data_IF_918346081467
#
_entry.id   IF_918346081467
#
_cell.length_a   1.000
_cell.length_b   1.000
_cell.length_c   1.000
_cell.angle_alpha   90.00
_cell.angle_beta   90.00
_cell.angle_gamma   90.00
#
_symmetry.space_group_name_H-M   'P 1'
#
loop_
_entity.id
_entity.type
_entity.pdbx_description
1 polymer ?
#
# COMPACT_ATOMS: atom_id res chain seq x y z
N UNK A 1 29.13 -2.67 -21.89
CA UNK A 1 29.63 -1.95 -21.70
C UNK A 1 29.12 -0.66 -21.93
N UNK A 2 28.54 0.15 -20.77
CA UNK A 2 28.06 1.11 -20.87
C UNK A 2 29.31 2.67 -20.51
N UNK A 3 28.86 3.76 -21.27
CA UNK A 3 29.72 4.78 -21.70
C UNK A 3 28.16 5.86 -20.73
N UNK A 4 28.59 6.32 -20.00
CA UNK A 4 27.63 7.58 -19.17
C UNK A 4 28.56 9.09 -19.80
N UNK A 5 27.65 9.94 -20.60
CA UNK A 5 28.41 11.43 -20.87
C UNK A 5 28.01 12.03 -19.20
N UNK A 6 29.16 12.00 -18.18
CA UNK A 6 29.58 13.15 -17.01
C UNK A 6 29.66 14.47 -17.58
N UNK A 7 29.14 15.85 -17.41
CA UNK A 7 29.08 16.78 -17.27
C UNK A 7 30.05 17.35 -16.32
N UNK A 8 31.40 17.74 -16.21
CA UNK A 8 32.11 18.41 -15.30
C UNK A 8 31.42 20.24 -15.26
N UNK A 9 32.24 20.38 -14.41
CA UNK A 9 32.14 21.98 -14.30
C UNK A 9 32.73 22.49 -14.98
N UNK A 10 33.50 22.14 -15.84
CA UNK A 10 34.13 22.88 -16.84
C UNK A 10 33.67 22.69 -18.78
N UNK A 11 32.05 22.36 -18.80
CA UNK A 11 31.59 21.97 -19.88
C UNK A 11 31.96 20.65 -20.88
N UNK A 12 33.15 20.19 -20.17
CA UNK A 12 33.65 18.92 -20.90
C UNK A 12 33.05 17.53 -20.56
N UNK A 13 32.16 17.10 -21.58
CA UNK A 13 31.50 15.55 -21.73
C UNK A 13 33.16 14.56 -21.72
N UNK A 14 32.82 13.94 -19.95
CA UNK A 14 33.75 12.81 -19.60
C UNK A 14 33.26 11.77 -19.42
N UNK A 15 33.67 10.84 -20.39
CA UNK A 15 33.60 9.30 -20.77
C UNK A 15 34.05 8.64 -19.48
N UNK A 16 32.45 8.40 -18.80
CA UNK A 16 32.99 7.24 -17.52
C UNK A 16 32.52 5.60 -17.86
N UNK A 17 34.02 5.37 -17.51
CA UNK A 17 34.10 3.74 -18.08
C UNK A 17 33.58 3.26 -16.56
N UNK A 18 32.21 2.02 -16.75
CA UNK A 18 32.22 1.67 -15.55
C UNK A 18 31.48 0.09 -15.79
N UNK A 19 32.93 -0.08 -14.79
CA UNK A 19 33.61 -1.63 -14.63
C UNK A 19 33.34 -2.24 -13.26
N UNK A 20 33.13 -1.06 -12.59
CA UNK A 20 33.06 -2.03 -10.87
C UNK A 20 32.88 -0.99 -9.72
N UNK A 21 32.13 -1.52 -8.38
CA UNK A 21 31.95 -0.73 -7.38
C UNK A 21 32.06 0.62 -7.44
N UNK A 22 33.79 0.68 -6.98
CA UNK A 22 34.44 1.74 -6.85
C UNK A 22 33.86 2.91 -7.73
N UNK A 23 33.79 2.47 -9.41
CA UNK A 23 33.15 3.59 -10.05
C UNK A 23 31.91 4.00 -9.92
N UNK A 24 30.87 3.48 -9.03
CA UNK A 24 29.93 3.97 -8.90
C UNK A 24 30.01 4.99 -7.71
N UNK A 25 31.19 4.55 -6.66
CA UNK A 25 30.82 5.64 -5.56
C UNK A 25 31.62 6.68 -6.11
N UNK A 26 32.67 6.84 -7.04
CA UNK A 26 32.84 7.84 -7.49
C UNK A 26 31.91 8.70 -8.60
N UNK A 27 30.51 8.15 -9.39
CA UNK A 27 29.77 8.41 -9.58
C UNK A 27 28.74 8.81 -8.89
N UNK A 28 28.47 8.15 -7.86
CA UNK A 28 28.00 8.41 -6.50
C UNK A 28 28.27 9.98 -5.68
N UNK A 29 29.62 10.35 -5.64
CA UNK A 29 30.32 11.23 -5.46
C UNK A 29 30.50 12.54 -6.06
N UNK A 30 30.08 12.08 -7.66
CA UNK A 30 30.37 12.99 -8.69
C UNK A 30 28.71 13.68 -8.88
N UNK A 31 27.87 12.89 -8.17
CA UNK A 31 25.84 13.14 -8.81
C UNK A 31 25.57 13.53 -7.64
N UNK A 32 26.24 12.90 -5.94
CA UNK A 32 25.60 13.34 -4.44
C UNK A 32 25.56 14.90 -4.57
N UNK A 33 27.23 14.95 -4.87
CA UNK A 33 27.13 16.70 -4.79
C UNK A 33 26.70 17.82 -5.51
N UNK A 34 26.31 17.28 -7.14
CA UNK A 34 25.64 18.21 -8.17
C UNK A 34 24.06 17.69 -8.35
N UNK A 35 23.73 16.79 -7.15
CA UNK A 35 22.12 16.55 -7.59
C UNK A 35 21.39 18.06 -6.56
N UNK A 36 22.08 18.14 -5.77
CA UNK A 36 21.81 19.82 -4.87
C UNK A 36 22.11 20.81 -5.60
N UNK A 37 23.12 20.96 -7.24
CA UNK A 37 23.39 21.66 -8.06
C UNK A 37 22.77 21.11 -9.49
N UNK A 38 21.22 20.42 -9.20
CA UNK A 38 20.64 20.05 -10.56
C UNK A 38 20.13 21.83 -10.84
N UNK A 39 20.82 22.68 -10.81
CA UNK A 39 20.58 23.74 -11.14
C UNK A 39 19.29 24.23 -12.07
N UNK A 40 18.62 24.92 -11.67
CA UNK A 40 17.07 25.48 -12.55
C UNK A 40 17.41 25.40 -14.01
N UNK A 41 18.71 25.46 -14.37
CA UNK A 41 19.44 25.64 -15.87
C UNK A 41 19.40 24.46 -16.44
N UNK A 42 20.04 23.53 -16.25
CA UNK A 42 20.00 21.96 -16.37
C UNK A 42 18.42 21.38 -16.25
N UNK A 43 17.40 22.04 -15.77
CA UNK A 43 16.07 21.43 -16.17
C UNK A 43 15.54 22.32 -16.98
N UNK A 44 15.84 23.06 -17.34
CA UNK A 44 15.24 24.14 -18.86
C UNK A 44 15.88 23.77 -19.60
N UNK A 45 17.28 23.01 -19.92
CA UNK A 45 17.39 22.43 -20.97
C UNK A 45 17.08 21.02 -21.12
N UNK A 46 16.61 20.45 -19.97
CA UNK A 46 16.22 19.15 -20.28
C UNK A 46 14.58 19.32 -20.56
N UNK A 47 14.09 20.10 -20.06
CA UNK A 47 12.46 20.85 -20.90
C UNK A 47 12.38 21.26 -21.82
N UNK A 48 13.10 21.62 -22.72
CA UNK A 48 13.00 22.04 -24.12
C UNK A 48 12.97 20.80 -25.04
N UNK A 49 11.90 20.96 -25.64
CA UNK A 49 11.29 19.91 -26.47
C UNK A 49 12.16 19.60 -27.87
N UNK A 50 13.04 20.54 -28.37
CA UNK A 50 14.07 19.60 -29.09
C UNK A 50 15.26 18.61 -28.77
N UNK A 51 15.54 18.55 -27.20
CA UNK A 51 16.14 17.97 -26.06
C UNK A 51 15.61 16.25 -25.88
N UNK A 52 15.03 16.27 -26.98
CA UNK A 52 14.23 14.30 -26.57
C UNK A 52 15.27 13.18 -26.53
N UNK A 53 16.24 13.47 -27.37
CA UNK A 53 17.26 12.17 -27.57
C UNK A 53 18.32 12.60 -25.61
N UNK A 54 18.73 13.87 -25.08
CA UNK A 54 19.22 13.93 -23.94
C UNK A 54 18.25 13.56 -22.39
N UNK A 55 16.93 13.73 -22.93
CA UNK A 55 15.49 13.33 -21.68
C UNK A 55 15.81 11.63 -22.22
N UNK A 56 15.80 11.13 -23.01
CA UNK A 56 16.00 9.91 -23.19
C UNK A 56 16.95 8.72 -22.30
N UNK A 57 18.02 9.23 -22.65
CA UNK A 57 19.09 8.86 -21.71
C UNK A 57 19.54 8.96 -20.62
N UNK A 58 18.57 10.12 -20.04
CA UNK A 58 18.60 10.38 -18.40
C UNK A 58 17.57 9.77 -17.97
N UNK A 59 15.89 9.85 -18.82
CA UNK A 59 15.44 8.82 -18.02
C UNK A 59 15.47 7.07 -17.98
N UNK A 60 16.49 6.65 -18.94
CA UNK A 60 16.82 5.53 -18.61
C UNK A 60 18.05 5.53 -18.08
N UNK A 61 18.93 6.26 -17.66
CA UNK A 61 20.18 6.00 -16.43
C UNK A 61 19.13 5.96 -15.25
N UNK A 62 18.37 6.80 -14.43
CA UNK A 62 17.56 7.37 -13.48
C UNK A 62 16.97 5.97 -13.53
N UNK A 63 16.00 4.95 -14.37
CA UNK A 63 15.38 4.17 -14.31
C UNK A 63 16.60 2.89 -14.29
N UNK A 64 17.42 2.91 -14.85
CA UNK A 64 18.39 1.62 -14.19
C UNK A 64 18.99 2.10 -12.72
N UNK A 65 19.47 3.01 -12.45
CA UNK A 65 19.75 3.50 -10.84
C UNK A 65 18.37 2.80 -10.36
N UNK A 66 16.93 3.08 -10.11
CA UNK A 66 15.91 2.57 -9.29
C UNK A 66 16.07 1.38 -9.64
N UNK A 67 15.99 0.46 -10.72
CA UNK A 67 15.97 -0.76 -10.75
C UNK A 67 17.36 -1.83 -10.09
N UNK A 68 18.49 -0.94 -9.80
CA UNK A 68 19.56 -1.49 -8.96
C UNK A 68 19.10 -2.65 -7.67
N UNK A 69 20.26 -3.38 -7.75
CA UNK A 69 20.04 -4.13 -6.48
C UNK A 69 20.77 -3.36 -4.76
N UNK A 70 21.67 -2.43 -5.54
CA UNK A 70 22.02 -1.81 -3.95
C UNK A 70 21.61 -1.06 -3.48
N UNK A 71 21.05 -0.75 -2.39
CA UNK A 71 19.99 0.06 -1.95
C UNK A 71 20.04 1.45 -1.97
N UNK A 72 21.39 1.55 -1.82
CA UNK A 72 21.69 3.04 -1.77
C UNK A 72 21.48 4.06 -3.50
N UNK A 73 21.88 3.03 -4.45
CA UNK A 73 21.82 3.28 -5.70
C UNK A 73 20.45 3.57 -6.45
N UNK A 74 19.31 2.28 -5.74
CA UNK A 74 17.83 2.33 -5.69
C UNK A 74 17.04 3.56 -5.43
N UNK A 75 17.41 4.17 -4.16
CA UNK A 75 17.66 5.00 -3.09
C UNK A 75 17.76 6.32 -3.95
N UNK A 76 19.01 6.53 -4.32
CA UNK A 76 18.76 7.94 -5.37
C UNK A 76 17.87 8.10 -6.45
N UNK A 77 18.07 6.96 -7.63
CA UNK A 77 17.21 6.74 -8.29
C UNK A 77 15.63 7.40 -8.09
N UNK A 78 14.84 6.92 -7.17
CA UNK A 78 13.90 6.72 -6.55
C UNK A 78 13.13 8.33 -6.01
N UNK A 79 14.61 9.03 -5.57
CA UNK A 79 14.85 10.34 -5.22
C UNK A 79 14.99 11.59 -6.42
N UNK A 80 15.82 10.88 -7.66
CA UNK A 80 15.49 11.50 -9.08
C UNK A 80 14.05 11.57 -9.12
N UNK A 81 13.36 10.58 -9.61
CA UNK A 81 12.10 10.71 -9.95
C UNK A 81 10.90 11.44 -9.06
N UNK A 82 11.33 11.68 -7.72
CA UNK A 82 10.30 12.13 -6.79
C UNK A 82 10.88 14.29 -7.68
N UNK A 83 11.61 14.31 -7.80
CA UNK A 83 12.46 15.54 -8.29
C UNK A 83 11.51 16.07 -9.43
N UNK A 84 11.57 14.82 -10.51
CA UNK A 84 11.35 15.27 -11.60
C UNK A 84 9.46 14.87 -11.81
N UNK A 85 9.01 14.46 -11.02
CA UNK A 85 7.33 14.35 -11.35
C UNK A 85 7.13 15.76 -10.13
N UNK A 86 7.72 16.73 -9.29
CA UNK A 86 7.58 17.49 -8.90
C UNK A 86 7.97 18.89 -9.92
N UNK A 87 8.60 18.58 -10.43
CA UNK A 87 9.30 19.45 -11.60
C UNK A 87 8.99 19.70 -12.83
N UNK A 88 7.81 20.79 -13.00
CA UNK A 88 7.71 20.54 -14.54
C UNK A 88 7.45 19.35 -15.39
N UNK A 89 6.93 18.05 -14.81
CA UNK A 89 6.44 17.02 -15.65
C UNK A 89 5.77 16.72 -16.54
N UNK A 90 4.98 17.68 -16.32
CA UNK A 90 3.65 17.66 -17.43
C UNK A 90 4.32 18.68 -18.31
N UNK A 91 5.54 19.45 -18.27
CA UNK A 91 5.78 20.49 -19.76
C UNK A 91 7.20 19.54 -20.33
N UNK A 92 7.65 18.39 -19.70
CA UNK A 92 9.03 17.59 -20.35
C UNK A 92 8.70 16.59 -21.47
N UNK A 93 7.69 16.19 -21.79
CA UNK A 93 7.20 15.17 -22.97
C UNK A 93 5.61 15.38 -23.04
N UNK A 94 5.52 14.55 -24.21
CA UNK A 94 4.28 14.23 -25.07
C UNK A 94 3.15 13.52 -23.55
N UNK A 95 2.10 13.37 -23.81
CA UNK A 95 1.39 12.11 -23.12
C UNK A 95 1.31 10.71 -23.09
N UNK A 96 1.96 10.30 -24.17
CA UNK A 96 2.37 9.21 -24.47
C UNK A 96 3.33 8.44 -23.73
N UNK A 97 4.89 9.32 -23.88
CA UNK A 97 5.98 9.14 -23.61
C UNK A 97 5.93 9.07 -21.60
N UNK A 98 5.00 9.89 -21.02
CA UNK A 98 4.63 10.10 -19.69
C UNK A 98 4.09 9.12 -19.42
N UNK A 99 3.41 8.50 -19.75
CA UNK A 99 2.24 7.09 -19.45
C UNK A 99 3.11 6.09 -19.73
N UNK A 100 4.19 5.83 -20.62
CA UNK A 100 5.17 4.64 -21.03
C UNK A 100 6.22 5.08 -19.56
N UNK A 101 6.93 6.60 -19.36
CA UNK A 101 8.20 6.01 -18.48
C UNK A 101 7.28 6.25 -17.08
N UNK A 102 5.87 6.64 -16.67
CA UNK A 102 5.76 6.27 -15.23
C UNK A 102 5.19 5.36 -14.98
N UNK A 103 4.92 4.13 -16.66
CA UNK A 103 4.24 2.91 -15.78
C UNK A 103 5.77 1.92 -15.89
N UNK A 104 7.46 2.46 -16.53
CA UNK A 104 8.24 1.70 -16.08
C UNK A 104 8.50 2.12 -14.65
N UNK A 105 8.71 3.29 -13.92
CA UNK A 105 8.68 3.99 -12.95
C UNK A 105 7.82 2.86 -11.97
N UNK A 106 6.30 2.87 -12.03
CA UNK A 106 5.47 2.08 -11.00
C UNK A 106 6.30 0.69 -10.86
N UNK A 107 6.41 0.19 -11.76
CA UNK A 107 6.63 -1.61 -12.33
C UNK A 107 8.49 -1.54 -11.45
N UNK A 108 9.18 -0.35 -11.25
CA UNK A 108 10.37 -0.43 -10.75
C UNK A 108 10.16 -0.33 -9.21
N UNK A 109 9.25 0.44 -8.61
CA UNK A 109 8.93 0.85 -7.21
C UNK A 109 8.49 -0.42 -6.89
N UNK A 110 7.36 -1.15 -7.48
CA UNK A 110 6.74 -2.54 -6.88
C UNK A 110 8.03 -3.07 -6.71
N UNK A 111 8.31 -3.43 -7.58
CA UNK A 111 9.75 -4.62 -6.99
C UNK A 111 10.28 -4.02 -6.28
N UNK A 112 10.94 -2.81 -5.70
CA UNK A 112 12.16 -2.69 -5.08
C UNK A 112 11.34 -2.33 -3.26
N UNK A 113 10.04 -2.21 -3.63
CA UNK A 113 9.42 -2.68 -2.40
C UNK A 113 9.33 -3.34 -1.65
N UNK A 114 9.48 -4.84 -2.71
CA UNK A 114 9.69 -5.96 -2.22
C UNK A 114 10.66 -6.08 -0.90
N UNK A 115 10.74 -6.90 -0.11
CA UNK A 115 11.53 -6.71 1.31
C UNK A 115 12.48 -7.49 0.38
N UNK A 116 13.96 -7.12 0.48
CA UNK A 116 15.62 -7.65 -0.19
C UNK A 116 15.78 -8.24 1.41
N UNK A 117 15.83 -10.00 1.23
CA UNK A 117 16.61 -10.74 2.45
C UNK A 117 17.56 -9.62 2.74
N UNK A 118 18.44 -9.29 4.00
CA UNK A 118 20.07 -8.95 4.16
C UNK A 118 20.53 -10.61 4.63
N UNK A 119 21.40 -10.82 3.64
CA UNK A 119 22.10 -11.71 3.16
C UNK A 119 23.61 -12.28 4.31
N UNK A 120 24.08 -10.68 5.16
CA UNK A 120 24.86 -10.34 6.00
C UNK A 120 26.40 -10.47 4.83
N UNK A 121 26.06 -10.72 3.48
CA UNK A 121 27.41 -10.32 2.68
C UNK A 121 27.10 -9.09 2.01
N UNK A 122 26.60 -8.35 2.08
CA UNK A 122 26.39 -6.85 1.61
C UNK A 122 27.40 -5.86 2.11
N UNK A 123 28.42 -5.59 1.57
CA UNK A 123 29.29 -4.57 1.60
C UNK A 123 29.02 -3.21 2.10
N UNK A 124 27.32 -3.12 1.54
CA UNK A 124 26.70 -1.95 2.15
C UNK A 124 26.28 -1.34 3.78
N UNK A 125 26.36 -2.56 4.42
CA UNK A 125 26.21 -2.45 5.52
C UNK A 125 26.73 -3.35 6.58
N UNK A 126 27.01 -2.75 7.81
CA UNK A 126 27.41 -3.61 9.11
C UNK A 126 26.15 -4.19 9.79
N UNK A 127 25.78 -3.58 9.57
CA UNK A 127 24.30 -4.80 10.32
C UNK A 127 23.40 -4.65 9.90
N UNK A 128 22.19 -5.77 9.84
CA UNK A 128 21.26 -5.88 10.00
C UNK A 128 19.80 -4.57 10.25
N UNK A 129 19.86 -4.14 11.57
CA UNK A 129 19.18 -2.98 11.45
C UNK A 129 19.38 -1.78 10.85
N UNK A 130 20.74 -1.38 10.62
CA UNK A 130 21.18 -0.65 9.31
C UNK A 130 20.52 -0.68 8.21
N UNK A 131 20.53 -2.15 7.36
CA UNK A 131 20.40 -2.03 6.44
C UNK A 131 18.39 -2.15 6.33
N UNK A 132 18.03 -2.36 7.15
CA UNK A 132 16.49 -2.27 7.65
C UNK A 132 16.09 -1.05 7.92
N UNK A 133 16.89 -0.27 8.29
CA UNK A 133 16.35 1.44 8.21
C UNK A 133 16.67 1.99 7.34
N UNK A 134 17.69 1.89 6.45
CA UNK A 134 17.78 2.04 4.87
C UNK A 134 16.84 1.79 4.31
N UNK A 135 16.63 0.50 4.35
CA UNK A 135 15.01 -0.12 3.57
C UNK A 135 13.75 0.66 3.84
N UNK A 136 13.64 0.69 5.30
CA UNK A 136 12.11 1.42 5.61
C UNK A 136 12.61 3.01 5.03
N UNK A 137 13.56 4.10 4.70
CA UNK A 137 13.79 4.95 3.82
C UNK A 137 13.44 4.53 2.50
N UNK A 138 13.65 4.11 2.27
CA UNK A 138 13.38 3.86 0.62
C UNK A 138 12.20 3.53 0.28
N UNK A 139 11.28 2.65 1.42
CA UNK A 139 9.66 2.46 0.79
C UNK A 139 9.13 3.53 0.86
N UNK A 140 9.50 4.56 2.38
CA UNK A 140 9.02 5.60 2.85
C UNK A 140 8.90 7.07 1.79
N UNK A 141 10.10 6.57 0.66
CA UNK A 141 10.46 7.52 -0.28
C UNK A 141 9.59 6.76 -1.84
N UNK A 142 9.68 5.27 -1.95
CA UNK A 142 8.59 4.99 -2.99
C UNK A 142 6.89 5.25 -2.73
N UNK A 143 7.17 5.00 -1.49
CA UNK A 143 5.50 5.64 -1.51
C UNK A 143 5.17 7.09 -1.58
N UNK A 144 5.81 7.71 -1.10
CA UNK A 144 6.06 9.44 -2.00
C UNK A 144 5.78 9.50 -3.38
N UNK A 145 7.36 8.69 -4.12
CA UNK A 145 6.64 9.10 -5.18
C UNK A 145 5.79 8.11 -6.06
N UNK A 146 5.41 6.97 -5.59
CA UNK A 146 3.57 6.71 -5.61
C UNK A 146 2.33 7.29 -5.72
N UNK A 147 2.58 8.29 -4.99
CA UNK A 147 1.54 9.41 -4.24
C UNK A 147 1.81 10.30 -5.37
N UNK A 148 2.88 10.77 -5.84
CA UNK A 148 3.24 11.91 -7.17
C UNK A 148 3.01 11.34 -8.29
N UNK A 149 2.85 10.50 -8.66
CA UNK A 149 2.22 9.52 -10.29
C UNK A 149 0.86 9.61 -10.04
N UNK A 150 0.33 8.73 -8.23
CA UNK A 150 -0.83 8.73 -8.57
C UNK A 150 -2.02 10.16 -9.04
N UNK A 151 -1.05 11.18 -8.18
CA UNK A 151 -2.20 12.22 -8.15
C UNK A 151 -2.18 13.03 -9.41
N UNK A 152 -1.22 12.21 -10.51
CA UNK A 152 -1.35 12.69 -11.77
C UNK A 152 -2.48 11.91 -12.97
N UNK A 153 -2.30 10.13 -12.61
CA UNK A 153 -2.41 9.51 -13.77
C UNK A 153 -2.84 8.13 -12.71
N UNK A 154 -3.77 8.47 -11.85
CA UNK A 154 -4.73 7.80 -11.15
C UNK A 154 -4.48 6.53 -11.35
N UNK A 155 -5.08 6.06 -12.67
CA UNK A 155 -5.60 5.06 -13.39
C UNK A 155 -4.29 4.29 -13.87
N UNK A 156 -3.25 4.28 -14.22
CA UNK A 156 -2.14 3.57 -14.34
C UNK A 156 -1.63 3.21 -12.99
N UNK A 157 -1.39 3.71 -12.21
CA UNK A 157 -1.11 2.88 -10.70
C UNK A 157 -1.59 1.91 -10.12
N UNK A 158 -3.36 2.73 -10.63
CA UNK A 158 -3.98 1.38 -10.14
C UNK A 158 -4.03 -0.05 -10.64
N UNK A 159 -3.96 0.50 -11.85
CA UNK A 159 -3.92 -0.71 -12.85
C UNK A 159 -2.99 -1.96 -12.93
N UNK A 160 -1.52 -1.41 -12.46
CA UNK A 160 -0.16 -1.39 -11.99
C UNK A 160 -0.50 -2.22 -10.93
N UNK A 161 -1.28 -1.77 -9.65
CA UNK A 161 -1.37 -2.34 -8.95
C UNK A 161 -2.48 -4.01 -8.88
N UNK A 162 -3.28 -4.12 -9.25
CA UNK A 162 -4.20 -4.69 -9.37
C UNK A 162 -3.90 -5.95 -9.95
N UNK A 163 -3.10 -5.93 -11.20
CA UNK A 163 -2.21 -6.93 -11.32
C UNK A 163 -1.17 -7.44 -11.11
N UNK A 164 -0.51 -6.71 -10.27
CA UNK A 164 0.59 -7.30 -9.35
C UNK A 164 -0.31 -8.02 -8.42
N UNK A 165 -1.62 -7.65 -7.56
CA UNK A 165 -2.32 -8.59 -6.81
C UNK A 165 -2.90 -9.68 -7.18
N UNK A 166 -3.41 -9.28 -8.10
CA UNK A 166 -3.86 -10.78 -9.44
C UNK A 166 -2.65 -11.08 -9.20
N UNK A 167 -1.50 -11.42 -9.80
CA UNK A 167 -0.21 -12.67 -9.64
C UNK A 167 0.03 -12.95 -8.63
N UNK A 168 -0.13 -11.92 -7.75
CA UNK A 168 1.02 -12.73 -6.66
C UNK A 168 -0.45 -13.66 -5.50
N UNK A 169 -1.78 -13.24 -5.76
CA UNK A 169 -2.58 -13.99 -4.55
C UNK A 169 -3.20 -15.34 -5.86
N UNK A 170 -3.13 -14.88 -7.41
CA UNK A 170 -3.43 -16.46 -7.78
C UNK A 170 -1.98 -17.27 -7.55
N UNK A 171 -0.57 -17.00 -7.13
CA UNK A 171 0.25 -18.07 -7.04
C UNK A 171 0.18 -18.14 -6.32
N UNK A 172 -0.26 -17.60 -4.92
CA UNK A 172 0.17 -17.94 -3.38
C UNK A 172 -1.22 -19.20 -3.37
N UNK A 173 -2.40 -18.82 -3.86
CA UNK A 173 -3.36 -20.04 -4.20
C UNK A 173 -2.93 -21.06 -4.37
N UNK A 174 -2.55 -21.05 -5.28
CA UNK A 174 -1.92 -22.19 -6.30
C UNK A 174 -0.50 -23.10 -5.02
N UNK A 175 0.49 -22.00 -4.83
CA UNK A 175 1.28 -22.77 -4.11
C UNK A 175 0.86 -23.75 -2.53
N UNK A 176 -0.34 -22.83 -2.32
CA UNK A 176 -0.88 -23.17 -0.79
C UNK A 176 -1.65 -24.36 -1.37
N UNK A 177 -2.04 -24.45 -2.51
CA UNK A 177 -3.19 -25.43 -2.52
C UNK A 177 -2.04 -26.73 -2.94
N UNK A 178 -0.74 -26.99 -3.70
CA UNK A 178 0.09 -27.78 -4.26
C UNK A 178 1.09 -27.93 -2.61
N UNK A 179 1.42 -27.11 -1.86
CA UNK A 179 2.46 -27.44 -0.62
C UNK A 179 2.19 -26.02 0.00
N UNK A 180 0.77 -26.56 1.43
CA UNK A 180 1.68 -25.61 2.21
C UNK A 180 2.54 -25.33 3.47
N UNK A 181 3.90 -25.60 3.05
CA UNK A 181 5.24 -25.00 3.20
C UNK A 181 5.14 -23.63 3.92
N UNK A 182 5.62 -23.38 4.96
CA UNK A 182 5.84 -22.17 5.41
C UNK A 182 6.82 -21.00 4.29
N UNK A 183 7.47 -21.63 3.65
CA UNK A 183 8.52 -21.33 2.71
C UNK A 183 7.39 -20.05 1.45
N UNK A 184 6.12 -20.57 1.08
CA UNK A 184 5.57 -19.88 0.17
C UNK A 184 4.80 -18.93 0.74
N UNK A 185 4.30 -18.98 2.17
CA UNK A 185 4.00 -18.20 2.97
C UNK A 185 4.29 -17.35 3.31
N UNK A 186 6.14 -16.94 3.36
CA UNK A 186 6.90 -16.13 3.97
C UNK A 186 7.15 -15.51 2.76
N UNK A 187 7.52 -16.20 1.25
CA UNK A 187 6.99 -15.19 -0.17
C UNK A 187 6.05 -13.81 -0.22
N UNK A 188 4.78 -14.90 -0.40
CA UNK A 188 3.74 -14.10 -0.41
C UNK A 188 3.45 -13.10 0.31
N UNK A 189 3.49 -13.10 2.00
CA UNK A 189 3.72 -12.32 3.16
C UNK A 189 4.57 -11.05 2.70
N UNK A 190 6.09 -11.00 2.13
CA UNK A 190 6.68 -9.98 1.82
C UNK A 190 5.91 -9.22 1.09
N UNK A 191 5.08 -9.62 -0.30
CA UNK A 191 4.81 -9.64 -1.44
C UNK A 191 3.45 -8.33 -1.12
N UNK A 192 2.54 -9.31 -0.24
CA UNK A 192 1.37 -8.36 0.07
C UNK A 192 1.62 -7.25 1.21
N UNK A 193 2.72 -7.64 1.89
CA UNK A 193 2.67 -6.56 3.02
C UNK A 193 3.34 -5.36 1.63
N UNK A 194 4.33 -5.44 1.07
CA UNK A 194 4.76 -4.38 0.10
C UNK A 194 4.11 -3.50 -0.65
N UNK A 195 2.77 -4.68 -0.98
CA UNK A 195 1.66 -4.07 -2.24
C UNK A 195 0.62 -3.20 -1.37
N UNK A 196 0.48 -3.87 0.15
CA UNK A 196 -0.64 -3.30 0.93
C UNK A 196 0.07 -1.67 1.09
N UNK A 197 1.11 -1.80 1.55
CA UNK A 197 1.91 -0.41 2.10
C UNK A 197 1.58 0.96 0.64
N UNK A 198 1.53 0.36 -0.06
CA UNK A 198 1.87 1.04 -1.77
C UNK A 198 0.10 1.43 -1.54
N UNK A 199 -0.53 0.63 -2.03
CA UNK A 199 -2.29 0.61 -1.63
C UNK A 199 -2.59 2.07 -1.13
N UNK A 200 -2.33 1.45 0.26
CA UNK A 200 -2.97 2.67 0.87
C UNK A 200 -2.60 3.61 0.87
N UNK A 201 -1.27 4.18 0.09
CA UNK A 201 -0.99 5.46 0.48
C UNK A 201 -1.29 5.85 -1.36
N UNK A 202 -1.02 5.04 -2.19
CA UNK A 202 -1.71 5.39 -3.32
C UNK A 202 -3.17 5.65 -3.41
N UNK A 203 -4.28 5.12 -2.37
CA UNK A 203 -5.90 5.46 -2.25
C UNK A 203 -5.89 6.87 -1.90
N UNK A 204 -5.11 7.08 -0.61
CA UNK A 204 -4.84 8.23 0.05
C UNK A 204 -4.77 9.38 -1.08
N UNK A 205 -3.65 9.15 -2.44
CA UNK A 205 -3.53 10.33 -3.07
C UNK A 205 -4.08 10.16 -4.05
N UNK A 206 -5.02 9.29 -3.96
CA UNK A 206 -5.93 9.58 -5.37
C UNK A 206 -7.02 11.22 -5.33
N UNK A 207 -6.89 12.46 -6.22
CA UNK A 207 -7.75 13.04 -6.21
C UNK A 207 -9.14 12.90 -5.98
N UNK A 208 -9.93 13.74 -5.47
CA UNK A 208 -11.01 13.48 -5.40
C UNK A 208 -12.18 13.11 -6.48
N UNK A 209 -11.93 14.49 -7.57
CA UNK A 209 -12.65 14.20 -8.96
C UNK A 209 -12.57 12.66 -9.61
N UNK A 210 -10.92 11.89 -9.30
CA UNK A 210 -11.37 10.36 -9.74
C UNK A 210 -11.87 9.89 -9.18
N UNK A 211 -12.49 10.30 -8.00
CA UNK A 211 -13.26 8.66 -7.02
C UNK A 211 -14.11 8.51 -7.62
N UNK A 212 -14.77 8.97 -9.03
CA UNK A 212 -16.25 8.29 -9.46
C UNK A 212 -15.46 8.08 -11.02
N UNK A 213 -14.41 7.80 -11.14
CA UNK A 213 -13.78 7.21 -12.70
C UNK A 213 -14.25 5.79 -12.93
N UNK A 214 -14.53 5.27 -13.92
CA UNK A 214 -15.10 3.90 -14.31
C UNK A 214 -13.32 3.40 -14.50
N UNK A 215 -12.27 3.50 -14.88
CA UNK A 215 -11.37 2.55 -14.65
C UNK A 215 -10.50 2.69 -13.53
N UNK A 216 -10.62 4.18 -12.32
CA UNK A 216 -10.52 3.53 -11.07
C UNK A 216 -11.04 3.06 -10.47
N UNK A 217 -13.00 3.01 -10.58
CA UNK A 217 -13.37 1.66 -9.86
C UNK A 217 -13.28 0.44 -10.91
N UNK A 218 -12.93 0.02 -11.69
CA UNK A 218 -12.96 -0.78 -12.09
C UNK A 218 -11.06 -1.90 -11.80
N UNK A 219 -10.40 -0.72 -11.46
CA UNK A 219 -9.44 -1.57 -11.27
C UNK A 219 -9.40 -1.99 -9.66
N UNK A 220 -9.77 -1.18 -9.13
CA UNK A 220 -10.35 -1.22 -7.24
C UNK A 220 -11.37 -2.37 -6.92
N UNK A 221 -11.87 -2.69 -7.96
CA UNK A 221 -12.83 -3.68 -7.90
C UNK A 221 -12.81 -4.88 -8.54
N UNK A 222 -11.42 -4.75 -9.44
CA UNK A 222 -10.44 -5.87 -9.76
C UNK A 222 -9.78 -6.22 -8.16
N UNK A 223 -8.57 -5.48 -7.33
CA UNK A 223 -8.43 -5.47 -6.42
C UNK A 223 -9.17 -6.16 -5.60
N UNK A 224 -10.36 -5.63 -5.27
CA UNK A 224 -11.28 -6.67 -4.29
C UNK A 224 -12.05 -7.83 -5.00
N UNK A 225 -11.85 -8.33 -5.99
CA UNK A 225 -12.28 -9.59 -6.29
C UNK A 225 -11.31 -10.57 -6.71
N UNK A 226 -10.07 -10.08 -6.23
CA UNK A 226 -8.53 -10.72 -5.89
C UNK A 226 -8.48 -10.95 -4.57
N UNK A 227 -8.77 -10.58 -3.79
CA UNK A 227 -8.90 -10.92 -2.13
C UNK A 227 -10.25 -11.84 -2.01
N UNK A 228 -10.88 -11.79 -2.53
CA UNK A 228 -12.82 -12.11 -2.39
C UNK A 228 -12.12 -13.91 -2.78
N UNK A 229 -11.72 -13.95 -4.09
CA UNK A 229 -10.92 -15.32 -4.87
C UNK A 229 -10.06 -16.06 -3.84
N UNK A 230 -9.61 -15.93 -2.84
CA UNK A 230 -8.65 -15.61 -1.72
C UNK A 230 -9.25 -16.06 -0.29
N UNK A 231 -9.94 -17.68 -0.38
CA UNK A 231 -10.94 -18.04 0.51
C UNK A 231 -10.46 -18.41 1.60
N UNK A 232 -8.84 -19.43 1.49
CA UNK A 232 -8.66 -19.51 2.66
C UNK A 232 -7.00 -19.40 2.74
N UNK A 233 -6.89 -18.27 3.40
CA UNK A 233 -5.72 -17.11 4.39
C UNK A 233 -5.10 -17.88 5.38
N UNK A 234 -3.61 -18.79 5.49
CA UNK A 234 -2.89 -17.87 6.64
C UNK A 234 -3.26 -16.51 7.30
N UNK A 235 -3.35 -16.56 9.04
CA UNK A 235 -3.34 -15.60 9.59
C UNK A 235 -2.65 -14.65 9.17
N UNK A 236 -1.50 -14.64 8.42
CA UNK A 236 -0.25 -13.89 8.66
C UNK A 236 -0.86 -12.92 7.22
N UNK A 237 -1.48 -13.66 6.14
CA UNK A 237 -1.89 -13.28 4.99
C UNK A 237 -3.18 -12.84 4.75
N UNK A 238 -4.10 -13.37 5.93
CA UNK A 238 -5.70 -12.88 6.69
C UNK A 238 -5.33 -11.22 6.61
N UNK A 239 -4.36 -10.51 7.56
CA UNK A 239 -4.24 -9.31 8.00
C UNK A 239 -3.98 -8.43 6.53
N UNK A 240 -3.57 -8.74 5.84
CA UNK A 240 -3.33 -8.13 4.15
C UNK A 240 -4.61 -7.77 3.93
N UNK A 241 -5.01 -9.04 3.72
CA UNK A 241 -6.67 -8.98 2.97
C UNK A 241 -8.01 -8.32 4.09
N UNK A 242 -8.06 -8.41 4.92
CA UNK A 242 -8.84 -7.20 5.99
C UNK A 242 -8.28 -5.61 6.04
N UNK A 243 -6.80 -5.40 5.67
CA UNK A 243 -6.28 -4.35 5.41
C UNK A 243 -6.60 -4.10 4.33
N UNK A 244 -6.75 -4.37 3.15
CA UNK A 244 -7.07 -4.16 1.65
C UNK A 244 -8.35 -3.79 1.88
N UNK A 245 -9.60 -4.35 2.17
CA UNK A 245 -10.85 -3.99 2.20
C UNK A 245 -11.31 -2.79 2.79
N UNK A 246 -10.74 -2.59 3.99
CA UNK A 246 -10.98 -0.93 5.04
C UNK A 246 -10.14 0.12 3.81
N UNK A 247 -9.06 0.00 3.02
CA UNK A 247 -8.94 0.54 2.26
C UNK A 247 -9.47 0.94 1.12
N UNK A 248 -10.18 0.33 0.54
CA UNK A 248 -10.43 0.13 -1.00
C UNK A 248 -11.80 1.05 -0.63
N UNK A 249 -12.26 2.03 0.03
CA UNK A 249 -13.22 2.95 0.93
C UNK A 249 -13.65 3.32 -0.23
N UNK A 250 -13.31 3.67 -1.27
CA UNK A 250 -13.75 5.11 -3.01
C UNK A 250 -14.82 4.16 -3.55
N UNK A 251 -13.75 2.98 -3.53
CA UNK A 251 -15.17 2.10 -4.01
C UNK A 251 -16.43 1.69 -3.80
N UNK A 252 -16.38 2.03 -2.29
CA UNK A 252 -17.87 1.52 -1.82
C UNK A 252 -19.33 2.82 -1.92
N UNK A 253 -18.76 3.96 -2.12
CA UNK A 253 -19.34 5.17 -2.94
C UNK A 253 -20.69 4.69 -2.77
N UNK A 254 -20.21 4.34 -4.37
CA UNK A 254 -21.44 4.38 -5.51
C UNK A 254 -21.13 2.59 -5.75
N UNK A 255 -20.98 1.58 -4.66
CA UNK A 255 -21.20 0.30 -4.91
C UNK A 255 -21.37 -0.72 -3.46
N UNK A 256 -22.79 -0.90 -3.40
CA UNK A 256 -23.45 -1.23 -2.04
C UNK A 256 -23.04 -2.68 -2.33
N UNK A 257 -22.69 -3.00 -3.39
CA UNK A 257 -22.81 -4.78 -3.22
C UNK A 257 -21.09 -4.96 -2.77
N UNK A 258 -20.34 -4.32 -3.38
CA UNK A 258 -18.81 -4.15 -2.65
C UNK A 258 -18.80 -4.33 -1.43
N UNK A 259 -19.30 -2.98 -0.91
CA UNK A 259 -19.80 -2.35 0.73
C UNK A 259 -19.76 -3.68 1.48
N UNK A 260 -21.12 -4.48 1.23
CA UNK A 260 -21.77 -5.34 1.99
C UNK A 260 -20.47 -6.71 1.66
N UNK A 261 -19.81 -7.03 0.61
CA UNK A 261 -18.87 -7.67 0.46
C UNK A 261 -17.97 -7.59 1.01
N UNK A 262 -17.56 -6.60 1.36
CA UNK A 262 -16.49 -5.78 2.18
C UNK A 262 -16.08 -5.91 3.87
N UNK A 263 -17.48 -5.29 4.26
CA UNK A 263 -18.17 -5.32 5.87
C UNK A 263 -18.27 -7.04 5.97
N UNK A 264 -18.65 -8.22 5.43
CA UNK A 264 -18.74 -8.74 5.85
C UNK A 264 -17.56 -9.95 5.88
N UNK A 265 -16.68 -9.54 4.71
CA UNK A 265 -15.61 -10.39 4.96
C UNK A 265 -14.68 -10.01 6.02
N UNK A 266 -15.10 -8.61 6.59
CA UNK A 266 -14.35 -8.16 7.53
C UNK A 266 -14.42 -8.58 9.07
N UNK A 267 -16.26 -8.59 9.00
CA UNK A 267 -16.96 -9.45 10.25
C UNK A 267 -16.05 -10.93 10.41
N UNK A 268 -16.36 -11.13 9.54
CA UNK A 268 -15.52 -12.63 9.48
C UNK A 268 -14.03 -12.84 10.00
N UNK A 269 -13.35 -11.87 9.29
CA UNK A 269 -11.67 -11.58 10.08
C UNK A 269 -11.81 -11.26 11.45
N UNK A 270 -12.48 -10.80 11.97
CA UNK A 270 -12.59 -10.24 13.36
C UNK A 270 -12.58 -12.05 13.89
N UNK A 271 -13.86 -12.44 13.31
CA UNK A 271 -14.10 -13.82 14.43
C UNK A 271 -13.13 -14.94 13.59
N UNK A 272 -11.95 -14.78 12.81
CA UNK A 272 -11.40 -15.74 12.08
C UNK A 272 -10.37 -16.62 13.30
N UNK A 273 -10.12 -18.00 13.32
CA UNK A 273 -9.15 -18.48 14.44
C UNK A 273 -8.13 -19.53 13.37
N UNK A 274 -6.92 -19.69 13.78
CA UNK A 274 -6.32 -20.36 13.30
C UNK A 274 -6.93 -21.92 12.87
N UNK A 275 -6.53 -22.78 11.69
CA UNK A 275 -6.91 -23.92 11.58
C UNK A 275 -6.21 -24.86 12.01
N UNK A 276 -6.30 -25.79 12.68
CA UNK A 276 -5.96 -27.49 13.62
C UNK A 276 -5.14 -26.98 14.42
N UNK A 277 -4.93 -25.19 15.09
CA UNK A 277 -4.72 -25.37 16.56
C UNK A 277 -5.41 -25.35 17.64
N UNK A 278 -4.80 -25.92 18.90
CA UNK A 278 -5.18 -25.35 20.14
C UNK A 278 -5.78 -23.53 19.96
N UNK A 279 -7.02 -22.96 19.41
CA UNK A 279 -7.10 -21.33 19.77
C UNK A 279 -6.20 -21.24 20.86
N UNK A 280 -5.51 -20.19 20.62
CA UNK A 280 -4.40 -19.60 21.19
C UNK A 280 -5.26 -17.83 21.04
N UNK A 281 -6.06 -17.45 21.71
CA UNK A 281 -6.23 -15.86 21.83
C UNK A 281 -5.39 -14.85 21.97
N UNK A 282 -4.22 -14.93 21.91
CA UNK A 282 -3.25 -14.07 22.11
C UNK A 282 -2.06 -14.67 21.05
N UNK A 283 -2.67 -15.48 19.90
CA UNK A 283 -1.78 -15.93 18.93
C UNK A 283 -1.26 -14.36 18.40
N UNK A 284 -0.18 -13.90 17.97
CA UNK A 284 0.35 -12.51 17.06
C UNK A 284 0.01 -12.41 16.09
N UNK A 285 -0.56 -13.15 15.29
CA UNK A 285 -1.01 -13.06 13.89
C UNK A 285 -2.40 -13.39 13.78
N UNK A 286 -3.28 -13.96 14.46
CA UNK A 286 -4.23 -13.57 14.83
C UNK A 286 -4.41 -12.59 15.52
N UNK A 287 -4.48 -11.83 16.77
CA UNK A 287 -4.44 -10.08 17.01
C UNK A 287 -3.98 -9.50 16.15
N UNK A 288 -3.23 -9.51 14.82
CA UNK A 288 -3.04 -8.65 13.86
C UNK A 288 -4.24 -8.21 12.96
N UNK A 289 -4.63 -9.72 12.40
CA UNK A 289 -5.85 -10.10 11.18
C UNK A 289 -7.15 -9.51 11.80
N UNK A 290 -7.14 -9.60 13.09
CA UNK A 290 -8.53 -8.77 14.14
C UNK A 290 -8.11 -7.46 14.13
N UNK A 291 -7.15 -6.83 14.52
CA UNK A 291 -6.95 -5.48 14.39
C UNK A 291 -7.13 -5.03 13.31
N UNK A 292 -6.86 -5.14 11.78
CA UNK A 292 -6.73 -5.03 10.69
C UNK A 292 -8.24 -4.97 10.03
N UNK A 293 -8.84 -5.77 10.77
CA UNK A 293 -10.59 -5.76 10.10
C UNK A 293 -11.21 -5.12 11.03
N UNK A 294 -11.08 -4.70 12.50
CA UNK A 294 -11.52 -3.96 13.49
C UNK A 294 -11.09 -2.17 12.58
N UNK A 295 -9.84 -1.86 12.19
CA UNK A 295 -9.69 -0.52 11.85
C UNK A 295 -10.07 -0.71 10.34
N UNK A 296 -10.58 -1.72 9.64
CA UNK A 296 -11.24 -1.51 8.17
C UNK A 296 -12.55 -1.43 8.61
N UNK A 297 -13.52 -1.83 9.36
CA UNK A 297 -14.67 -1.74 9.66
C UNK A 297 -14.99 -0.40 10.25
N UNK A 298 -14.07 -0.22 11.17
CA UNK A 298 -14.59 1.84 11.79
C UNK A 298 -13.95 2.71 10.93
N UNK A 299 -12.74 2.18 9.59
CA UNK A 299 -12.85 3.39 8.30
C UNK A 299 -13.97 3.35 7.39
N UNK A 300 -14.43 2.56 7.31
CA UNK A 300 -15.94 2.28 6.52
C UNK A 300 -16.97 2.67 7.11
N UNK A 301 -17.28 2.42 8.44
CA UNK A 301 -18.56 3.04 8.92
C UNK A 301 -18.43 4.80 9.25
N UNK A 302 -17.07 4.95 9.47
CA UNK A 302 -16.85 6.51 9.59
C UNK A 302 -17.37 7.09 7.86
N UNK A 303 -16.87 6.89 7.21
CA UNK A 303 -17.04 7.34 5.52
C UNK A 303 -18.68 6.90 4.74
N UNK A 304 -18.80 5.90 5.22
CA UNK A 304 -20.15 5.11 4.43
C UNK A 304 -21.23 5.31 5.30
N UNK A 305 -21.52 6.18 6.31
CA UNK A 305 -22.46 5.98 7.67
C UNK A 305 -23.62 5.83 7.01
N UNK A 306 -23.90 7.22 6.00
CA UNK A 306 -25.46 7.11 5.13
C UNK A 306 -26.03 5.35 3.89
N UNK A 307 -24.88 4.96 3.78
CA UNK A 307 -24.69 3.47 3.09
C UNK A 307 -25.10 2.60 3.72
N UNK A 308 -24.67 2.49 4.95
CA UNK A 308 -24.56 1.46 6.31
C UNK A 308 -26.11 1.24 7.22
N UNK A 309 -26.43 2.96 7.18
CA UNK A 309 -27.70 2.93 7.63
C UNK A 309 -29.04 2.63 7.92
N UNK A 310 -29.03 1.78 6.45
CA UNK A 310 -30.13 0.85 5.93
C UNK A 310 -29.85 -0.59 6.46
N UNK A 311 -29.03 -0.64 6.66
CA UNK A 311 -28.73 -2.25 6.67
C UNK A 311 -28.30 -2.61 8.35
N UNK A 312 -28.38 -1.01 9.20
CA UNK A 312 -28.18 -0.96 10.71
C UNK A 312 -28.53 -2.29 11.35
N UNK A 313 -29.93 -2.67 11.55
CA UNK A 313 -30.56 -4.09 12.16
C UNK A 313 -29.37 -5.38 11.58
N UNK A 314 -29.49 -5.41 10.53
CA UNK A 314 -28.73 -6.76 10.32
C UNK A 314 -27.44 -6.72 10.58
N UNK A 315 -26.42 -5.46 10.48
CA UNK A 315 -25.23 -5.18 11.37
C UNK A 315 -25.26 -5.41 13.10
N UNK A 316 -26.56 -5.07 13.27
CA UNK A 316 -25.87 -5.08 14.84
C UNK A 316 -26.17 -6.16 14.88
N UNK A 317 -27.50 -7.24 14.35
CA UNK A 317 -27.76 -8.57 14.91
C UNK A 317 -26.54 -9.50 14.88
N UNK A 318 -25.35 -9.05 13.80
CA UNK A 318 -24.14 -10.16 13.49
C UNK A 318 -23.15 -9.56 14.73
N UNK A 319 -22.93 -8.43 14.71
CA UNK A 319 -22.02 -8.18 15.50
C UNK A 319 -22.19 -8.67 16.77
N UNK A 320 -23.81 -8.32 17.53
CA UNK A 320 -24.24 -8.99 18.88
C UNK A 320 -24.05 -10.35 18.59
N UNK A 321 -24.59 -11.38 18.02
CA UNK A 321 -23.89 -12.63 17.75
C UNK A 321 -22.25 -13.16 17.90
N UNK A 322 -21.97 -12.11 16.84
CA UNK A 322 -20.11 -11.97 17.23
C UNK A 322 -19.83 -11.88 18.74
N UNK A 323 -20.12 -10.67 19.63
CA UNK A 323 -20.19 -10.47 20.74
C UNK A 323 -20.04 -11.68 21.82
N UNK A 324 -21.17 -12.01 21.55
CA UNK A 324 -22.01 -13.54 22.23
C UNK A 324 -21.30 -14.65 22.14
N UNK A 325 -20.21 -14.65 21.70
CA UNK A 325 -19.08 -15.93 21.37
C UNK A 325 -17.69 -15.35 22.20
N UNK A 326 -17.89 -15.26 23.66
CA UNK A 326 -17.63 -15.05 24.89
C UNK A 326 -16.19 -15.41 24.42
N UNK A 327 -15.73 -16.71 24.99
CA UNK A 327 -14.45 -17.37 24.61
C UNK A 327 -13.50 -16.90 23.15
N UNK A 328 -14.25 -16.27 22.12
CA UNK A 328 -13.12 -16.09 20.54
C UNK A 328 -12.83 -14.88 20.97
N UNK A 329 -13.80 -13.68 21.83
CA UNK A 329 -13.52 -12.24 21.48
C UNK A 329 -12.95 -11.53 22.29
N UNK A 330 -11.60 -10.87 22.02
CA UNK A 330 -11.23 -10.11 23.52
C UNK A 330 -11.90 -8.75 23.70
N UNK A 331 -11.92 -8.58 25.24
CA UNK A 331 -12.66 -7.18 25.61
C UNK A 331 -12.28 -5.82 23.85
N UNK A 332 -11.01 -5.66 23.89
CA UNK A 332 -10.61 -4.79 22.90
C UNK A 332 -11.52 -5.07 21.78
N UNK A 333 -11.92 -6.63 20.89
CA UNK A 333 -12.49 -7.14 19.79
C UNK A 333 -13.52 -6.63 20.22
N UNK A 334 -14.09 -6.61 21.26
CA UNK A 334 -15.91 -6.16 21.38
C UNK A 334 -16.11 -4.67 21.39
N UNK A 335 -14.72 -3.87 22.05
CA UNK A 335 -15.16 -2.43 21.92
C UNK A 335 -14.92 -1.86 20.56
N UNK A 336 -14.08 -2.70 19.19
CA UNK A 336 -14.01 -1.85 17.91
C UNK A 336 -14.96 -2.41 17.57
N UNK A 337 -15.67 -3.50 17.38
CA UNK A 337 -17.19 -3.39 17.29
C UNK A 337 -17.96 -2.50 17.53
N UNK A 338 -18.22 -1.96 18.89
CA UNK A 338 -18.82 -0.94 18.99
C UNK A 338 -18.61 0.40 18.56
N UNK A 339 -17.02 0.86 18.58
CA UNK A 339 -16.73 1.31 17.60
C UNK A 339 -17.46 1.47 16.00
N UNK A 340 -17.41 0.56 15.68
CA UNK A 340 -17.92 0.03 14.15
C UNK A 340 -19.64 0.72 14.14
N UNK A 341 -20.33 -0.07 15.13
CA UNK A 341 -21.72 0.58 14.88
C UNK A 341 -21.98 1.76 15.53
N UNK A 342 -21.30 2.67 16.38
CA UNK A 342 -21.78 4.08 16.30
C UNK A 342 -21.61 4.99 15.56
N UNK A 343 -20.63 5.31 14.77
CA UNK A 343 -20.77 6.12 13.38
C UNK A 343 -21.82 5.85 12.46
N UNK A 344 -22.57 4.82 12.65
CA UNK A 344 -23.85 3.84 11.05
C UNK A 344 -24.94 4.93 12.55
N UNK A 345 -24.93 4.31 13.71
CA UNK A 345 -26.01 5.02 14.68
C UNK A 345 -26.00 6.45 14.23
N UNK A 346 -25.04 7.34 14.26
CA UNK A 346 -25.20 9.19 13.91
C UNK A 346 -25.59 9.14 12.83
N UNK A 347 -26.06 8.71 12.22
CA UNK A 347 -26.98 8.73 10.64
C UNK A 347 -28.17 8.21 11.00
N UNK A 348 -28.98 7.96 11.98
CA UNK A 348 -30.23 7.71 12.43
C UNK A 348 -30.73 8.43 12.37
N UNK A 349 -32.52 8.90 12.30
CA UNK A 349 -33.14 10.01 13.61
C UNK A 349 -32.68 9.15 14.95
N UNK A 350 -32.65 10.91 15.81
CA UNK A 350 -32.25 11.03 17.12
C UNK A 350 -32.86 10.05 18.44
N UNK A 351 -34.70 9.35 18.04
CA UNK A 351 -35.11 8.37 18.51
C UNK A 351 -34.61 7.11 18.28
N UNK A 352 -34.17 6.53 17.78
CA UNK A 352 -33.31 5.48 17.13
C UNK A 352 -32.08 5.00 17.42
N UNK A 353 -31.16 6.33 17.55
CA UNK A 353 -29.92 6.49 17.74
C UNK A 353 -29.84 6.38 19.17
N UNK A 354 -31.09 7.00 19.92
CA UNK A 354 -30.87 7.38 21.53
C UNK A 354 -30.80 5.20 21.93
N UNK A 355 -32.52 5.35 21.60
CA UNK A 355 -32.94 3.80 21.46
C UNK A 355 -31.41 3.07 21.64
N UNK A 356 -30.69 2.89 20.72
CA UNK A 356 -29.33 2.20 20.49
C UNK A 356 -28.48 2.06 21.31
N UNK A 357 -28.11 3.30 21.47
CA UNK A 357 -27.12 4.14 22.62
C UNK A 357 -27.32 3.51 24.02
N UNK A 358 -28.65 3.60 24.52
CA UNK A 358 -29.01 3.02 26.09
C UNK A 358 -28.96 1.60 25.64
N UNK A 359 -29.24 0.64 24.61
CA UNK A 359 -29.05 -0.95 24.97
C UNK A 359 -27.16 -1.40 24.62
N UNK A 360 -26.96 -0.56 24.39
CA UNK A 360 -25.07 -1.04 24.54
C UNK A 360 -24.77 -0.01 25.99
N UNK A 361 -25.20 1.04 26.24
CA UNK A 361 -24.58 1.34 27.96
C UNK A 361 -25.59 0.57 28.66
N UNK A 362 -26.39 0.28 28.84
CA UNK A 362 -27.19 -0.47 29.61
C UNK A 362 -26.40 -1.60 31.19
N UNK A 363 -25.33 -2.46 30.12
CA UNK A 363 -24.84 -3.44 30.98
C UNK A 363 -23.68 -3.25 31.71
N UNK A 364 -22.42 -2.23 30.81
CA UNK A 364 -21.55 -1.32 31.51
C UNK A 364 -21.97 -0.42 32.76
N UNK A 365 -23.30 0.60 32.84
CA UNK A 365 -23.77 0.88 33.99
C UNK A 365 -24.32 0.06 34.93
N UNK A 366 -24.93 -0.90 34.74
CA UNK A 366 -25.55 -1.90 35.62
C UNK A 366 -24.14 -2.31 36.15
N UNK A 367 -23.13 -2.72 35.63
CA UNK A 367 -21.54 -2.96 36.11
C UNK A 367 -21.07 -1.92 37.09
N UNK A 368 -20.95 -1.01 36.78
CA UNK A 368 -20.60 0.08 37.28
C UNK A 368 -21.63 0.41 38.94
N UNK A 369 -22.45 0.84 38.26
CA UNK A 369 -23.68 0.95 39.66
C UNK A 369 -23.52 -0.14 40.65
N UNK A 370 -22.90 -1.47 40.49
CA UNK A 370 -22.76 -2.71 41.32
C UNK A 370 -21.51 -2.64 42.16
N UNK A 371 -20.55 -1.70 41.38
CA UNK A 371 -19.04 -1.59 41.84
C UNK A 371 -18.93 -0.43 42.82
N UNK A 372 -19.77 0.68 42.90
CA UNK A 372 -19.93 2.26 43.57
C UNK A 372 -20.81 1.70 44.64
#
# INVERSE_FOLDING_TARGET
QMWIPVLSTNEQLLKIKIDDVAHWTTLMLAVSGPLHKLTRNHLKLIAEPDNKKIRFRLFSLILQLTKHRVLSVSKLGTEMWMFLFRYKWDKMMDDEWKKQISSEVITACIKNNEKLPWDGSSSEFDTQLQHNNSFAGLRSQIQCLMGLITAKAPGLVLEKLARAYTDVLGKTHEMLSKNPSGRAIGQANIFLESLSAILEHTIRAIPKDFHSDRIILECLGGILRAFLLFKKAPMTLLAYKMHAMGVLHPLYRNNSEALQAAVTELIRGVQSTPEGKRFDRNDKDTLIARKRALQGLISISKKHQQNLVTHFKSLSDLVSKAISQADLLRDEDRMGFLEFLIPISNAMNERAQMQFLKSIASEPINKWDRLV
#
